data_IF_145152336791
#
_entry.id   IF_145152336791
#
_cell.length_a   1.000
_cell.length_b   1.000
_cell.length_c   1.000
_cell.angle_alpha   90.00
_cell.angle_beta   90.00
_cell.angle_gamma   90.00
#
_symmetry.space_group_name_H-M   'P 1'
#
loop_
_entity.id
_entity.type
_entity.pdbx_description
1 polymer ?
#
# COMPACT_ATOMS: atom_id res chain seq x y z
N UNK A 1 -34.99 41.06 -42.41
CA UNK A 1 -34.56 41.48 -43.21
C UNK A 1 -32.92 41.61 -42.50
N UNK A 2 -32.02 39.87 -42.73
CA UNK A 2 -31.03 40.42 -42.94
C UNK A 2 -30.38 38.82 -43.52
N UNK A 3 -29.77 38.87 -44.45
CA UNK A 3 -29.40 37.69 -45.21
C UNK A 3 -27.81 37.63 -44.81
N UNK A 4 -26.77 36.25 -44.97
CA UNK A 4 -25.53 35.69 -44.90
C UNK A 4 -26.07 34.09 -44.34
N UNK A 5 -25.99 33.49 -45.10
CA UNK A 5 -25.40 32.81 -46.65
C UNK A 5 -23.85 31.96 -46.31
N UNK A 6 -24.08 30.53 -46.96
CA UNK A 6 -23.15 29.63 -46.50
C UNK A 6 -22.99 28.72 -45.41
N UNK A 7 -23.17 27.05 -45.75
CA UNK A 7 -23.10 26.80 -46.71
C UNK A 7 -21.47 26.07 -45.98
N UNK A 8 -21.99 24.56 -45.91
CA UNK A 8 -20.81 23.89 -45.61
C UNK A 8 -20.80 22.78 -44.86
N UNK A 9 -21.01 21.40 -45.54
CA UNK A 9 -20.61 20.08 -45.40
C UNK A 9 -21.06 19.51 -43.85
N UNK A 10 -21.65 17.92 -43.78
CA UNK A 10 -21.82 17.18 -42.74
C UNK A 10 -20.23 16.85 -42.32
N UNK A 11 -20.04 16.77 -41.39
CA UNK A 11 -18.74 15.94 -40.72
C UNK A 11 -19.79 15.47 -39.54
N UNK A 12 -20.15 14.24 -39.18
CA UNK A 12 -20.09 13.41 -38.44
C UNK A 12 -19.38 13.02 -38.06
N UNK A 13 -18.66 12.96 -36.51
CA UNK A 13 -18.25 11.54 -36.13
C UNK A 13 -18.08 11.97 -34.75
N UNK A 14 -17.96 11.67 -33.28
CA UNK A 14 -16.84 11.77 -32.29
C UNK A 14 -16.18 10.70 -32.21
N UNK A 15 -15.34 10.17 -33.22
CA UNK A 15 -14.21 9.59 -33.46
C UNK A 15 -13.29 9.35 -32.72
N UNK A 16 -12.75 10.56 -31.89
CA UNK A 16 -11.17 11.22 -31.70
C UNK A 16 -11.16 10.74 -30.52
N UNK A 17 -11.64 10.29 -29.33
CA UNK A 17 -11.88 9.60 -27.81
C UNK A 17 -11.10 8.39 -27.95
N UNK A 18 -12.00 7.54 -28.60
CA UNK A 18 -11.12 5.86 -28.90
C UNK A 18 -9.63 6.18 -29.79
N UNK A 19 -9.34 6.67 -30.56
CA UNK A 19 -8.48 6.68 -30.78
C UNK A 19 -7.29 7.36 -30.34
N UNK A 20 -7.69 8.24 -29.33
CA UNK A 20 -6.43 9.20 -28.79
C UNK A 20 -6.51 7.92 -27.18
N UNK A 21 -7.90 7.68 -26.73
CA UNK A 21 -7.52 6.57 -25.49
C UNK A 21 -6.86 5.41 -25.81
N UNK A 22 -7.07 5.07 -27.30
CA UNK A 22 -6.15 3.60 -27.74
C UNK A 22 -4.67 3.41 -27.60
N UNK A 23 -3.57 4.80 -28.56
CA UNK A 23 -2.82 5.42 -28.88
C UNK A 23 -2.50 5.72 -27.51
N UNK A 24 -2.95 6.33 -26.11
CA UNK A 24 -2.35 6.61 -24.99
C UNK A 24 -2.44 4.93 -24.17
N UNK A 25 -3.56 4.12 -24.29
CA UNK A 25 -3.02 2.72 -23.52
C UNK A 25 -1.67 2.29 -24.35
N UNK A 26 -1.85 2.02 -25.52
CA UNK A 26 -0.70 1.55 -26.22
C UNK A 26 0.61 2.20 -25.90
N UNK A 27 0.67 3.21 -26.07
CA UNK A 27 1.79 4.30 -25.08
C UNK A 27 2.35 3.82 -23.89
N UNK A 28 1.13 3.70 -22.96
CA UNK A 28 1.61 3.27 -21.48
C UNK A 28 1.97 1.71 -21.31
N UNK A 29 1.26 1.12 -22.03
CA UNK A 29 1.90 -0.35 -21.97
C UNK A 29 3.73 -0.32 -22.71
N UNK A 30 3.80 0.09 -23.82
CA UNK A 30 4.89 -0.06 -24.05
C UNK A 30 5.59 0.86 -23.36
N UNK A 31 5.68 2.02 -22.68
CA UNK A 31 6.78 2.62 -21.97
C UNK A 31 6.53 1.26 -20.60
N UNK A 32 5.50 0.95 -20.01
CA UNK A 32 5.45 -0.02 -19.27
C UNK A 32 7.01 -1.23 -19.10
N UNK A 33 6.35 -1.30 -20.59
CA UNK A 33 7.66 -2.75 -21.40
C UNK A 33 8.88 -2.65 -21.33
N UNK A 34 8.59 -1.60 -21.82
CA UNK A 34 10.33 -0.83 -21.77
C UNK A 34 11.33 -0.43 -20.08
N UNK A 35 10.37 -0.17 -19.32
CA UNK A 35 10.52 0.14 -17.95
C UNK A 35 10.99 -0.92 -17.47
N UNK A 36 10.42 -2.11 -17.33
CA UNK A 36 10.48 -3.48 -17.00
C UNK A 36 11.65 -4.35 -17.56
N UNK A 37 12.13 -3.98 -18.77
CA UNK A 37 12.79 -4.17 -19.84
C UNK A 37 14.36 -3.64 -19.08
N UNK A 38 14.14 -2.22 -18.71
CA UNK A 38 15.44 -1.42 -18.26
C UNK A 38 15.36 -1.96 -16.89
N UNK A 39 14.54 -2.32 -16.29
CA UNK A 39 14.49 -2.93 -14.75
C UNK A 39 15.31 -4.57 -14.84
N UNK A 40 14.96 -5.82 -15.45
CA UNK A 40 15.40 -6.58 -15.67
C UNK A 40 16.60 -6.81 -15.90
N UNK A 41 17.48 -5.55 -16.84
CA UNK A 41 18.79 -5.81 -16.70
C UNK A 41 19.69 -5.53 -15.61
N UNK A 42 18.92 -4.84 -14.26
CA UNK A 42 19.47 -4.97 -13.16
C UNK A 42 19.34 -6.42 -12.17
N UNK A 43 18.75 -7.55 -13.28
CA UNK A 43 18.71 -8.49 -12.58
C UNK A 43 19.95 -9.52 -12.97
N UNK A 44 20.72 -9.75 -13.63
CA UNK A 44 21.50 -10.13 -14.24
C UNK A 44 22.97 -9.67 -13.12
N UNK A 45 23.56 -8.54 -12.98
CA UNK A 45 24.59 -8.31 -11.27
C UNK A 45 24.03 -8.94 -10.05
N UNK A 46 22.70 -8.48 -10.51
CA UNK A 46 21.93 -8.83 -8.56
C UNK A 46 22.27 -10.64 -8.65
N UNK A 47 22.11 -11.61 -9.89
CA UNK A 47 22.30 -12.99 -9.87
C UNK A 47 23.65 -13.10 -9.97
N UNK A 48 24.70 -12.21 -10.42
CA UNK A 48 25.93 -12.73 -10.17
C UNK A 48 26.47 -12.65 -8.58
N UNK A 49 25.77 -11.26 -7.93
CA UNK A 49 26.31 -11.47 -6.31
C UNK A 49 25.63 -12.03 -5.50
N UNK A 50 23.91 -12.80 -6.09
CA UNK A 50 23.41 -14.09 -5.20
C UNK A 50 24.37 -15.05 -5.09
N UNK A 51 24.99 -15.48 -6.29
CA UNK A 51 26.12 -16.74 -6.50
C UNK A 51 27.22 -16.93 -5.56
N UNK A 52 27.69 -15.45 -5.78
CA UNK A 52 29.02 -14.79 -5.15
C UNK A 52 28.54 -14.95 -3.56
N UNK A 53 27.39 -14.36 -2.60
CA UNK A 53 27.24 -14.70 -1.35
C UNK A 53 26.99 -15.71 -0.94
N UNK A 54 28.17 -15.36 -0.02
CA UNK A 54 28.48 -16.86 1.67
C UNK A 54 26.70 -17.12 1.60
N UNK A 55 25.97 -17.07 1.69
CA UNK A 55 25.01 -17.21 1.91
C UNK A 55 23.86 -18.62 1.41
N UNK A 56 24.55 -19.07 0.45
CA UNK A 56 24.47 -19.90 -0.37
C UNK A 56 24.69 -21.27 0.32
N UNK A 57 26.02 -21.16 0.85
CA UNK A 57 27.08 -22.18 1.46
C UNK A 57 26.77 -22.36 3.40
N UNK A 58 25.73 -21.69 3.67
CA UNK A 58 25.71 -21.75 5.21
C UNK A 58 24.41 -23.13 5.35
N UNK A 59 25.55 -24.18 6.33
CA UNK A 59 24.69 -25.47 6.78
C UNK A 59 23.18 -24.71 7.44
N UNK A 60 22.52 -24.65 6.68
CA UNK A 60 20.92 -24.73 7.98
C UNK A 60 20.19 -23.30 7.51
N UNK A 61 20.93 -22.55 6.14
CA UNK A 61 19.98 -21.46 6.05
C UNK A 61 19.77 -20.92 4.70
N UNK A 62 18.49 -22.65 3.97
CA UNK A 62 18.34 -22.00 2.90
C UNK A 62 17.57 -20.93 2.23
N UNK A 63 18.37 -20.29 1.22
CA UNK A 63 17.51 -19.08 0.70
C UNK A 63 16.30 -19.29 0.65
N UNK A 64 15.11 -18.46 1.11
CA UNK A 64 13.77 -18.81 1.10
C UNK A 64 13.12 -17.23 0.40
N UNK A 65 12.22 -17.32 -1.07
CA UNK A 65 11.86 -16.73 -1.14
C UNK A 65 10.55 -16.16 -0.23
N UNK A 66 9.85 -16.97 -0.09
CA UNK A 66 9.15 -16.83 1.06
C UNK A 66 9.24 -15.83 2.29
N UNK A 67 10.55 -15.95 2.75
CA UNK A 67 10.92 -15.40 3.99
C UNK A 67 10.20 -13.56 3.53
N UNK A 68 9.73 -13.62 5.07
CA UNK A 68 9.31 -12.08 5.22
C UNK A 68 7.79 -11.83 4.84
N UNK A 69 6.90 -13.36 4.78
CA UNK A 69 5.82 -13.04 4.13
C UNK A 69 4.68 -12.90 5.89
N UNK A 70 3.46 -11.81 5.09
CA UNK A 70 2.70 -11.53 6.43
C UNK A 70 1.48 -12.67 6.35
N UNK A 71 1.04 -13.25 7.15
CA UNK A 71 -0.15 -13.69 7.35
C UNK A 71 -1.38 -13.13 7.58
N UNK A 72 -2.11 -13.27 6.32
CA UNK A 72 -3.72 -12.71 6.56
C UNK A 72 -4.00 -12.08 7.60
N UNK A 73 -4.23 -12.80 8.84
CA UNK A 73 -4.91 -12.70 9.95
C UNK A 73 -4.13 -11.45 10.65
N UNK A 74 -2.86 -11.40 10.18
CA UNK A 74 -1.84 -9.53 10.21
C UNK A 74 -2.14 -8.91 10.07
N UNK A 75 -3.24 -8.60 8.88
CA UNK A 75 -3.63 -7.80 8.50
C UNK A 75 -4.58 -6.83 9.64
N UNK A 76 -4.92 -7.39 10.78
CA UNK A 76 -5.84 -7.04 11.61
C UNK A 76 -5.00 -6.18 12.74
N UNK A 77 -3.43 -6.58 12.49
CA UNK A 77 -2.88 -5.24 12.92
C UNK A 77 -3.16 -3.68 12.37
N UNK A 78 -3.90 -3.45 11.23
CA UNK A 78 -4.23 -2.29 11.28
C UNK A 78 -5.22 -1.73 11.87
N UNK A 79 -6.14 -2.17 12.66
CA UNK A 79 -7.18 -1.63 13.31
C UNK A 79 -7.19 -2.17 15.10
N UNK A 80 -6.25 -3.11 15.40
CA UNK A 80 -5.94 -3.73 16.41
C UNK A 80 -4.36 -4.41 16.80
N UNK A 81 -3.34 -3.18 16.72
CA UNK A 81 -2.32 -2.87 17.00
C UNK A 81 -2.10 -3.75 18.02
N UNK A 82 -2.80 -3.67 19.03
CA UNK A 82 -2.74 -4.55 20.58
C UNK A 82 -2.71 -5.70 20.82
N UNK A 83 -3.36 -6.28 19.73
CA UNK A 83 -3.16 -7.96 19.41
C UNK A 83 -2.17 -8.57 18.98
N UNK A 84 -0.93 -7.60 18.56
CA UNK A 84 0.45 -8.19 17.95
C UNK A 84 1.98 -7.53 18.52
N UNK A 85 1.27 -6.51 19.09
CA UNK A 85 2.34 -5.74 20.23
C UNK A 85 2.07 -6.55 21.46
N UNK A 86 2.52 -7.71 21.98
CA UNK A 86 2.86 -8.07 23.25
C UNK A 86 4.77 -8.10 23.77
N UNK A 87 4.75 -7.29 24.64
CA UNK A 87 6.37 -7.25 25.15
C UNK A 87 6.38 -8.70 25.04
N UNK A 88 8.01 -9.33 25.02
CA UNK A 88 8.62 -10.71 24.73
C UNK A 88 8.01 -11.85 23.97
N UNK A 89 6.76 -11.61 23.57
CA UNK A 89 6.27 -12.47 22.90
C UNK A 89 6.10 -12.76 21.24
N UNK A 90 7.07 -13.06 20.14
CA UNK A 90 6.69 -13.50 18.88
C UNK A 90 5.45 -13.99 18.23
N UNK A 91 4.69 -13.19 17.83
CA UNK A 91 3.33 -14.02 17.65
C UNK A 91 2.95 -14.00 16.25
N UNK A 92 4.00 -13.46 15.47
CA UNK A 92 3.75 -14.03 14.02
C UNK A 92 4.68 -15.62 13.84
N UNK A 93 5.93 -15.44 14.01
CA UNK A 93 6.83 -16.65 13.85
C UNK A 93 5.62 -18.10 14.11
N UNK A 94 4.64 -17.77 15.59
CA UNK A 94 4.08 -18.41 16.34
C UNK A 94 2.37 -18.71 15.63
N UNK A 95 2.41 -18.17 13.97
CA UNK A 95 1.19 -18.15 13.73
C UNK A 95 0.47 -19.35 13.16
N UNK A 96 -0.64 -20.23 13.29
CA UNK A 96 -0.44 -21.72 12.97
C UNK A 96 -1.18 -21.48 11.07
N UNK A 97 -0.82 -20.84 10.43
CA UNK A 97 -1.78 -20.28 9.09
C UNK A 97 -0.04 -21.22 8.26
N UNK A 98 0.61 -21.52 8.71
CA UNK A 98 1.91 -22.00 8.16
C UNK A 98 3.50 -21.48 8.43
N UNK A 99 4.35 -21.80 8.34
CA UNK A 99 5.71 -21.67 8.61
C UNK A 99 5.79 -20.61 7.87
N UNK A 100 5.50 -18.92 8.77
CA UNK A 100 5.72 -17.96 7.88
C UNK A 100 7.39 -17.70 9.07
N UNK A 101 8.12 -17.95 8.38
CA UNK A 101 9.98 -17.72 8.66
C UNK A 101 9.93 -15.91 8.63
N UNK A 102 9.25 -15.31 9.26
CA UNK A 102 9.12 -13.88 9.52
C UNK A 102 9.36 -13.47 11.23
N UNK A 103 9.78 -12.44 11.54
CA UNK A 103 9.58 -12.01 12.64
C UNK A 103 8.54 -10.41 13.06
N UNK A 104 7.63 -10.03 13.92
CA UNK A 104 7.17 -8.85 13.88
C UNK A 104 7.63 -7.54 13.45
N UNK A 105 9.18 -7.74 13.51
CA UNK A 105 9.91 -6.19 12.81
C UNK A 105 10.08 -6.45 11.08
N UNK A 106 10.04 -7.63 10.73
CA UNK A 106 9.93 -7.40 8.84
C UNK A 106 8.43 -7.42 8.72
N UNK A 107 7.64 -7.92 9.35
CA UNK A 107 5.95 -8.34 8.86
C UNK A 107 5.29 -6.91 9.61
N UNK A 108 4.97 -5.86 8.97
CA UNK A 108 5.02 -4.26 9.51
C UNK A 108 3.66 -3.80 9.32
N UNK A 109 2.81 -3.73 9.18
CA UNK A 109 1.57 -3.07 7.95
C UNK A 109 0.82 -1.97 9.43
N UNK A 110 1.25 -1.41 10.09
CA UNK A 110 0.67 -0.68 10.90
C UNK A 110 1.43 0.95 10.74
N UNK A 111 0.44 1.81 10.36
CA UNK A 111 0.37 3.17 9.84
C UNK A 111 -0.65 4.16 10.47
N UNK A 112 -1.17 3.68 11.97
CA UNK A 112 -2.33 4.71 13.11
C UNK A 112 -3.41 4.75 12.34
N UNK A 113 -4.11 4.56 13.81
CA UNK A 113 -5.75 4.14 13.92
C UNK A 113 -6.33 5.91 13.26
N UNK A 114 -5.45 7.53 13.69
CA UNK A 114 -5.98 8.65 12.50
C UNK A 114 -5.73 8.25 11.29
N UNK A 115 -5.27 7.70 10.74
CA UNK A 115 -5.11 7.06 9.36
C UNK A 115 -6.07 6.41 8.94
N UNK A 116 -6.74 5.72 10.03
CA UNK A 116 -7.88 4.31 9.49
C UNK A 116 -8.82 5.36 9.28
N UNK A 117 -9.11 5.97 10.19
CA UNK A 117 -9.99 7.11 10.55
C UNK A 117 -10.44 7.80 9.66
N UNK A 118 -9.45 8.41 9.24
CA UNK A 118 -9.69 9.13 8.11
C UNK A 118 -9.54 8.64 6.46
N UNK A 119 -9.17 7.39 6.55
CA UNK A 119 -9.81 6.21 5.47
C UNK A 119 -11.28 6.35 5.35
N UNK A 120 -11.68 5.51 6.44
CA UNK A 120 -13.13 5.50 6.64
C UNK A 120 -14.17 6.72 6.38
N UNK A 121 -13.38 7.93 6.65
CA UNK A 121 -14.67 9.18 6.36
C UNK A 121 -14.45 9.51 4.81
N UNK A 122 -13.01 9.37 4.33
CA UNK A 122 -13.10 9.22 3.08
C UNK A 122 -13.83 8.91 1.97
N UNK A 123 -14.04 7.23 2.44
CA UNK A 123 -15.10 6.17 2.06
C UNK A 123 -16.24 7.11 1.86
N UNK A 124 -16.73 7.25 3.15
CA UNK A 124 -18.04 7.94 3.51
C UNK A 124 -18.55 9.39 2.30
N UNK A 125 -17.62 9.87 2.40
CA UNK A 125 -17.22 11.40 1.36
C UNK A 125 -17.23 10.91 0.17
N UNK A 126 -17.05 9.64 -0.24
CA UNK A 126 -16.84 9.26 -1.73
C UNK A 126 -18.11 8.47 -1.74
N UNK A 127 -18.41 7.88 -1.00
CA UNK A 127 -20.17 7.12 -1.09
C UNK A 127 -21.34 8.70 -1.49
N UNK A 128 -21.05 9.62 -0.46
CA UNK A 128 -21.75 10.49 -0.71
C UNK A 128 -21.91 11.42 -1.59
N UNK A 129 -20.40 11.74 -2.14
CA UNK A 129 -19.92 13.03 -3.30
C UNK A 129 -20.31 12.49 -4.84
N UNK A 130 -20.49 11.09 -4.81
CA UNK A 130 -20.05 10.22 -6.36
C UNK A 130 -19.67 10.72 -6.67
N UNK A 131 -18.48 11.28 -6.91
CA UNK A 131 -17.38 12.04 -7.67
C UNK A 131 -16.17 10.71 -7.47
N UNK A 132 -15.83 10.00 -8.56
CA UNK A 132 -14.81 8.88 -8.76
C UNK A 132 -13.63 9.64 -9.21
N UNK A 133 -12.91 9.55 -8.38
CA UNK A 133 -11.31 10.48 -9.30
C UNK A 133 -10.69 9.29 -9.24
N UNK A 134 -10.16 8.82 -10.89
CA UNK A 134 -9.34 7.64 -11.26
C UNK A 134 -7.64 7.90 -10.60
N UNK A 135 -7.47 8.97 -10.37
CA UNK A 135 -6.24 8.67 -9.62
C UNK A 135 -6.31 8.43 -7.83
N UNK A 136 -7.74 8.31 -7.42
CA UNK A 136 -7.82 7.93 -6.30
C UNK A 136 -7.81 6.14 -6.24
N UNK A 137 -8.69 6.25 -7.29
CA UNK A 137 -8.85 4.34 -7.85
C UNK A 137 -7.55 3.63 -8.26
N UNK A 138 -6.93 3.95 -8.79
CA UNK A 138 -5.27 3.96 -9.00
C UNK A 138 -4.07 4.21 -7.70
N UNK A 139 -4.44 4.52 -6.81
CA UNK A 139 -3.69 4.89 -5.56
C UNK A 139 -4.30 3.55 -4.48
N UNK A 140 -5.97 3.14 -4.44
CA UNK A 140 -6.53 2.42 -3.88
C UNK A 140 -6.27 1.02 -4.62
N UNK A 141 -6.20 0.83 -5.94
CA UNK A 141 -5.79 -0.41 -6.47
C UNK A 141 -4.18 -0.67 -6.39
N UNK A 142 -3.34 0.17 -6.59
CA UNK A 142 -1.85 -0.15 -6.14
C UNK A 142 -1.84 -0.51 -4.74
N UNK A 143 -2.71 0.27 -3.74
CA UNK A 143 -2.30 -0.41 -1.98
C UNK A 143 -2.97 -1.81 -1.54
N UNK A 144 -4.14 -1.56 -2.50
CA UNK A 144 -4.46 -3.03 -2.10
C UNK A 144 -3.90 -4.54 -2.77
N UNK A 145 -3.37 -4.11 -4.37
CA UNK A 145 -2.51 -5.17 -5.32
C UNK A 145 -1.49 -5.49 -4.75
N UNK A 146 -0.41 -4.43 -3.98
CA UNK A 146 0.82 -4.50 -2.64
C UNK A 146 0.08 -5.29 -1.66
N UNK A 147 -1.07 -5.02 -0.89
CA UNK A 147 -1.74 -5.56 0.82
C UNK A 147 -1.86 -7.14 0.04
N UNK A 148 -2.47 -7.29 -0.85
CA UNK A 148 -2.38 -8.92 -1.68
C UNK A 148 -1.09 -9.77 -2.00
N UNK A 149 0.03 -8.79 -2.29
CA UNK A 149 1.04 -9.39 -2.14
C UNK A 149 1.79 -9.83 -1.26
N UNK A 150 1.49 -9.20 -0.03
CA UNK A 150 2.28 -9.88 1.49
C UNK A 150 2.12 -11.53 1.66
N UNK A 151 1.11 -11.71 1.29
CA UNK A 151 0.76 -13.15 2.20
C UNK A 151 1.58 -14.27 1.47
N UNK A 152 1.83 -13.70 0.52
CA UNK A 152 2.65 -14.19 -0.55
C UNK A 152 2.23 -16.02 -1.22
N UNK A 153 0.39 -16.31 -1.19
CA UNK A 153 0.34 -17.09 -1.52
C UNK A 153 0.44 -17.45 -3.38
N UNK A 154 0.87 -16.34 -4.12
CA UNK A 154 1.15 -16.89 -5.39
C UNK A 154 2.69 -17.07 -5.12
N UNK A 155 3.63 -16.88 -4.61
CA UNK A 155 4.69 -17.76 -4.37
C UNK A 155 5.27 -18.81 -4.63
N UNK A 156 4.22 -19.41 -4.54
CA UNK A 156 4.06 -20.92 -5.02
C UNK A 156 4.47 -21.49 -6.38
N UNK A 157 3.64 -20.13 -7.57
CA UNK A 157 3.84 -20.44 -9.09
C UNK A 157 4.68 -19.25 -9.01
N UNK A 158 4.93 -17.72 -8.67
CA UNK A 158 6.00 -17.53 -9.23
C UNK A 158 7.63 -17.26 -9.32
N UNK A 159 7.85 -18.66 -8.03
CA UNK A 159 9.48 -18.78 -7.93
C UNK A 159 10.10 -19.17 -8.70
N UNK A 160 9.01 -20.23 -9.81
CA UNK A 160 9.26 -20.92 -11.13
C UNK A 160 9.53 -19.62 -12.43
N UNK A 161 9.26 -18.76 -12.08
CA UNK A 161 9.45 -17.55 -13.03
C UNK A 161 11.17 -16.34 -13.15
N UNK A 162 11.21 -16.58 -14.14
CA UNK A 162 12.78 -15.54 -14.10
C UNK A 162 12.38 -14.79 -13.75
N UNK A 163 13.36 -14.05 -12.57
CA UNK A 163 13.32 -12.66 -11.82
C UNK A 163 12.20 -12.54 -10.85
N UNK A 164 11.40 -13.46 -10.63
CA UNK A 164 10.94 -13.17 -9.27
C UNK A 164 11.48 -14.03 -7.85
N UNK A 165 12.27 -14.92 -8.29
CA UNK A 165 12.82 -16.02 -7.31
C UNK A 165 14.22 -15.52 -6.51
N UNK A 166 13.96 -14.22 -6.86
CA UNK A 166 15.17 -12.85 -6.33
C UNK A 166 15.59 -12.25 -5.40
N UNK A 167 13.82 -11.58 -4.99
CA UNK A 167 13.32 -10.97 -4.15
C UNK A 167 12.60 -11.20 -2.92
N UNK A 168 13.39 -11.63 -1.84
CA UNK A 168 12.60 -11.91 -0.61
C UNK A 168 12.20 -10.28 0.29
N UNK A 169 10.95 -11.25 0.72
CA UNK A 169 10.36 -10.18 2.00
C UNK A 169 9.10 -9.66 1.18
N UNK A 170 8.09 -10.46 0.73
CA UNK A 170 6.90 -10.04 0.26
C UNK A 170 6.04 -9.05 1.30
N UNK A 171 6.10 -9.09 2.78
CA UNK A 171 6.10 -8.32 3.94
C UNK A 171 6.53 -6.80 3.37
N UNK A 172 7.72 -6.61 2.39
CA UNK A 172 7.85 -5.08 2.23
C UNK A 172 7.11 -4.50 1.48
N UNK A 173 6.42 -5.06 0.86
CA UNK A 173 5.38 -4.43 0.11
C UNK A 173 4.26 -3.38 1.02
N UNK A 174 3.76 -3.80 2.43
CA UNK A 174 3.08 -3.61 3.44
C UNK A 174 3.54 -1.36 2.99
N UNK A 175 4.81 -1.23 2.55
CA UNK A 175 5.59 0.34 2.92
C UNK A 175 4.56 0.87 1.75
N UNK A 176 3.83 0.19 0.36
CA UNK A 176 3.22 0.85 -0.69
C UNK A 176 1.91 0.81 -0.04
N UNK A 177 1.62 -0.29 0.57
CA UNK A 177 0.34 0.03 1.01
C UNK A 177 0.24 0.75 2.05
N UNK A 178 1.07 1.25 2.95
CA UNK A 178 0.95 2.53 3.55
C UNK A 178 1.30 3.79 3.15
N UNK A 179 2.12 4.02 1.96
CA UNK A 179 1.96 5.11 1.26
C UNK A 179 0.89 5.51 0.37
N UNK A 180 -0.15 4.38 -0.06
CA UNK A 180 -1.51 4.33 -0.37
C UNK A 180 -2.05 5.06 0.57
N UNK A 181 -2.33 4.29 1.67
CA UNK A 181 -2.93 4.45 2.72
C UNK A 181 -2.93 6.32 3.41
N UNK A 182 -1.27 6.75 2.82
CA UNK A 182 -1.42 7.87 3.61
C UNK A 182 -1.75 9.08 2.65
N UNK A 183 -1.88 8.68 1.21
CA UNK A 183 -2.57 9.53 0.22
C UNK A 183 -3.06 9.55 0.32
N UNK A 184 -4.22 8.89 -0.21
CA UNK A 184 -5.40 8.64 0.49
C UNK A 184 -6.28 9.57 1.53
N UNK A 185 -5.76 9.45 2.89
CA UNK A 185 -6.22 9.80 4.19
C UNK A 185 -5.80 11.24 3.83
N UNK A 186 -4.95 11.63 2.89
CA UNK A 186 -4.29 12.96 2.75
C UNK A 186 -5.84 14.18 1.92
N UNK A 187 -5.99 13.46 1.17
CA UNK A 187 -7.41 13.39 0.15
C UNK A 187 -8.62 13.85 0.84
N UNK A 188 -9.08 12.93 2.02
CA UNK A 188 -9.93 12.37 3.05
C UNK A 188 -10.05 14.01 4.03
N UNK A 189 -8.51 14.42 4.27
CA UNK A 189 -8.86 15.58 5.35
C UNK A 189 -8.84 16.94 4.19
N UNK A 190 -8.68 16.88 3.13
CA UNK A 190 -9.02 17.59 2.31
C UNK A 190 -10.36 18.03 1.67
N UNK A 191 -11.00 16.84 1.54
CA UNK A 191 -12.01 17.26 1.42
C UNK A 191 -13.10 17.30 2.30
N UNK A 192 -12.56 16.88 3.65
CA UNK A 192 -13.09 17.52 5.00
C UNK A 192 -13.00 19.08 5.16
N UNK A 193 -11.76 19.41 5.24
CA UNK A 193 -11.96 20.83 5.12
C UNK A 193 -12.23 21.68 4.09
N UNK A 194 -12.77 20.75 2.80
CA UNK A 194 -13.41 22.01 1.73
C UNK A 194 -15.12 22.04 2.26
N UNK A 195 -15.32 21.43 3.31
CA UNK A 195 -17.14 21.79 3.69
C UNK A 195 -17.19 23.15 4.60
N UNK A 196 -17.71 23.88 3.59
CA UNK A 196 -17.74 25.73 4.82
C UNK A 196 -18.14 25.54 5.86
N UNK A 197 -19.24 24.67 6.20
CA UNK A 197 -20.06 24.49 7.48
C UNK A 197 -19.22 24.05 8.49
N UNK A 198 -17.93 23.33 8.37
CA UNK A 198 -17.43 22.13 9.34
C UNK A 198 -16.47 23.89 9.74
N UNK A 199 -15.92 24.32 8.82
CA UNK A 199 -14.47 25.66 8.89
C UNK A 199 -15.34 26.75 9.91
N UNK A 200 -16.58 26.82 8.88
CA UNK A 200 -17.18 28.24 9.65
C UNK A 200 -17.92 28.48 11.16
N UNK A 201 -18.01 26.97 11.74
CA UNK A 201 -18.79 26.98 12.85
C UNK A 201 -17.39 26.82 14.14
N UNK A 202 -16.29 26.29 13.48
CA UNK A 202 -15.12 26.48 14.38
C UNK A 202 -15.05 24.47 14.81
N UNK A 203 -16.10 23.60 14.39
CA UNK A 203 -15.92 22.17 14.27
C UNK A 203 -14.97 21.29 13.66
N UNK A 204 -14.48 21.71 12.74
CA UNK A 204 -12.66 21.91 13.15
C UNK A 204 -12.05 21.67 14.04
N UNK A 205 -11.63 22.92 14.61
CA UNK A 205 -11.45 22.82 15.72
C UNK A 205 -11.22 21.89 17.35
N UNK A 206 -13.14 21.81 17.09
CA UNK A 206 -13.43 21.05 17.88
C UNK A 206 -13.10 19.37 17.54
N UNK A 207 -12.92 19.21 16.46
CA UNK A 207 -12.93 17.61 16.03
C UNK A 207 -11.31 17.23 16.02
N UNK A 208 -10.69 18.44 15.58
CA UNK A 208 -8.86 18.32 16.27
C UNK A 208 -8.64 17.63 17.54
N UNK A 209 -9.41 19.13 18.66
CA UNK A 209 -9.19 18.86 20.33
C UNK A 209 -9.94 17.88 20.61
N UNK A 210 -11.11 17.14 20.10
CA UNK A 210 -12.06 16.75 20.89
C UNK A 210 -11.57 14.54 20.32
N UNK A 211 -11.55 14.65 19.21
CA UNK A 211 -11.03 13.44 18.43
C UNK A 211 -9.83 13.33 17.56
N UNK A 212 -9.40 14.09 17.33
CA UNK A 212 -8.30 13.44 16.22
C UNK A 212 -7.11 13.47 17.38
N UNK A 213 -6.51 14.33 18.37
CA UNK A 213 -6.05 14.30 18.97
C UNK A 213 -5.87 13.89 19.99
N UNK A 214 -6.52 13.18 21.29
CA UNK A 214 -6.88 12.32 21.85
C UNK A 214 -6.66 10.69 21.44
N UNK A 215 -7.18 10.82 20.38
CA UNK A 215 -6.92 9.34 19.62
C UNK A 215 -5.45 9.26 19.10
N UNK A 216 -4.74 10.35 18.40
CA UNK A 216 -3.69 10.03 17.83
C UNK A 216 -2.22 10.06 19.43
N UNK A 217 -2.95 10.44 20.86
CA UNK A 217 -2.04 10.47 21.97
C UNK A 217 -2.51 9.05 22.52
N UNK A 218 -3.76 8.44 22.52
CA UNK A 218 -4.05 7.08 23.01
C UNK A 218 -3.34 6.17 22.19
N UNK A 219 -3.38 6.63 20.41
CA UNK A 219 -2.50 5.77 20.10
C UNK A 219 -1.43 5.41 19.68
N UNK A 220 -0.56 6.25 19.65
CA UNK A 220 0.99 6.59 20.22
C UNK A 220 1.31 6.34 21.55
N UNK A 221 0.09 5.98 22.95
CA UNK A 221 0.60 6.29 24.17
C UNK A 221 0.71 4.45 24.07
N UNK A 222 -0.73 3.54 23.32
CA UNK A 222 -0.87 2.39 23.29
C UNK A 222 0.70 1.78 22.84
N UNK A 223 0.76 1.78 21.56
CA UNK A 223 1.94 1.30 20.74
C UNK A 223 3.34 1.77 21.84
N UNK A 224 3.83 2.81 22.56
CA UNK A 224 4.73 2.94 23.09
C UNK A 224 4.64 1.66 24.58
N UNK A 225 3.61 1.32 24.81
CA UNK A 225 3.68 0.84 26.24
C UNK A 225 4.00 -0.99 25.30
N UNK A 226 2.90 -1.05 24.61
CA UNK A 226 3.22 -2.30 23.85
C UNK A 226 4.80 -3.04 23.30
N UNK A 227 5.54 -1.98 23.22
CA UNK A 227 7.05 -2.00 23.02
C UNK A 227 7.65 -2.71 23.83
N UNK A 228 8.34 -3.44 23.62
CA UNK A 228 9.74 -4.12 24.84
C UNK A 228 10.69 -2.91 24.96
N UNK A 229 10.92 -2.36 26.49
CA UNK A 229 12.09 -1.48 26.89
C UNK A 229 13.41 -2.21 26.02
N UNK A 230 14.47 -1.32 26.32
CA UNK A 230 15.73 -1.55 25.26
C UNK A 230 16.35 -2.57 26.32
N UNK A 231 15.87 -2.71 27.50
CA UNK A 231 16.55 -3.45 28.70
C UNK A 231 16.19 -5.49 28.48
N UNK A 232 15.61 -5.41 27.60
CA UNK A 232 15.18 -6.85 27.24
C UNK A 232 15.44 -7.63 26.47
N UNK A 233 16.87 -7.03 25.74
CA UNK A 233 17.38 -7.50 24.81
C UNK A 233 18.82 -8.29 25.14
N UNK A 234 18.57 -8.55 26.46
CA UNK A 234 19.83 -9.19 26.83
C UNK A 234 19.27 -11.11 27.37
N UNK A 235 19.43 -12.04 26.31
CA UNK A 235 20.24 -13.15 26.20
C UNK A 235 18.98 -14.30 27.55
N UNK A 236 18.17 -15.23 26.62
CA UNK A 236 19.47 -16.20 26.25
C UNK A 236 19.45 -16.26 24.58
#
# INVERSE_FOLDING_TARGET
MFRRGCGGRGEDCPGGSTATRWRLLVASGVTLGLSFGLAAVQLLPTWELKQSSQRENVTGRKYDPGYGHMPFGYWSQVVAPWRWYEAGADRVSKYDAGPANTNQVEAHLYFGLPTVGLLLVGLVGWCVGRRTDSRMVLWLALGLLALFYTPAWHLEVTRHLPGFGFFTGPGRYSIVTALAAAVLAGVAWQWLMARPLLVRRGGLGLLLATVFFPLLTWDLWQVGRARPTPCSWRHP
#
